data_IF_061887340823
#
_entry.id   IF_061887340823
#
_cell.length_a   1.000
_cell.length_b   1.000
_cell.length_c   1.000
_cell.angle_alpha   90.00
_cell.angle_beta   90.00
_cell.angle_gamma   90.00
#
_symmetry.space_group_name_H-M   'P 1'
#
loop_
_entity.id
_entity.type
_entity.pdbx_description
1 polymer ?
#
# COMPACT_ATOMS: atom_id res chain seq x y z
N UNK A 1 -35.34 -14.14 -50.08
CA UNK A 1 -35.51 -12.34 -49.24
C UNK A 1 -35.39 -12.65 -48.50
N UNK A 2 -34.66 -12.01 -47.43
CA UNK A 2 -34.47 -12.93 -45.85
C UNK A 2 -34.60 -11.01 -45.33
N UNK A 3 -35.40 -10.39 -44.85
CA UNK A 3 -35.62 -8.87 -44.48
C UNK A 3 -35.15 -9.08 -42.58
N UNK A 4 -33.89 -8.66 -43.13
CA UNK A 4 -33.37 -7.92 -41.84
C UNK A 4 -33.94 -7.51 -40.73
N UNK A 5 -33.68 -8.72 -39.52
CA UNK A 5 -33.85 -8.11 -37.98
C UNK A 5 -32.87 -7.74 -37.32
N UNK A 6 -32.30 -6.35 -37.63
CA UNK A 6 -31.01 -5.65 -36.67
C UNK A 6 -32.07 -5.34 -35.44
N UNK A 7 -32.04 -6.24 -34.51
CA UNK A 7 -31.99 -5.28 -33.01
C UNK A 7 -30.84 -5.29 -32.81
N UNK A 8 -30.96 -4.21 -32.30
CA UNK A 8 -29.53 -3.05 -31.43
C UNK A 8 -29.09 -3.80 -30.12
N UNK A 9 -28.02 -3.81 -30.06
CA UNK A 9 -27.73 -3.86 -29.00
C UNK A 9 -26.25 -2.56 -28.69
N UNK A 10 -26.34 -1.48 -28.26
CA UNK A 10 -25.50 -0.74 -28.28
C UNK A 10 -24.77 -0.99 -26.82
N UNK A 11 -24.09 -1.93 -26.62
CA UNK A 11 -23.41 -2.28 -25.21
C UNK A 11 -22.22 -1.31 -25.48
N UNK A 12 -22.57 -0.26 -24.85
CA UNK A 12 -21.58 0.56 -24.36
C UNK A 12 -21.08 0.09 -22.88
N UNK A 13 -19.98 -0.94 -22.75
CA UNK A 13 -19.42 -1.55 -21.79
C UNK A 13 -18.46 -0.47 -21.18
N UNK A 14 -19.24 0.48 -20.42
CA UNK A 14 -18.27 1.68 -19.57
C UNK A 14 -17.63 0.30 -18.42
N UNK A 15 -16.32 0.58 -18.25
CA UNK A 15 -15.41 -0.23 -17.46
C UNK A 15 -15.63 0.22 -16.00
N UNK A 16 -16.85 0.11 -15.42
CA UNK A 16 -16.95 -0.07 -13.80
C UNK A 16 -15.48 -0.74 -12.83
N UNK A 17 -14.14 -0.07 -13.22
CA UNK A 17 -13.03 -1.00 -12.01
C UNK A 17 -11.64 -0.29 -12.21
N UNK A 18 -11.44 1.47 -12.04
CA UNK A 18 -9.88 1.74 -12.21
C UNK A 18 -10.44 3.17 -10.91
N UNK A 19 -11.07 2.85 -9.95
CA UNK A 19 -11.50 3.96 -8.77
C UNK A 19 -10.48 3.49 -7.36
N UNK A 20 -10.16 2.02 -7.14
CA UNK A 20 -9.50 1.57 -6.14
C UNK A 20 -8.67 2.32 -5.50
N UNK A 21 -6.90 2.41 -6.41
CA UNK A 21 -5.77 2.79 -5.84
C UNK A 21 -5.33 4.43 -5.42
N UNK A 22 -6.16 4.85 -5.98
CA UNK A 22 -5.91 6.71 -5.38
C UNK A 22 -6.45 6.36 -3.81
N UNK A 23 -7.23 5.80 -3.30
CA UNK A 23 -7.60 6.24 -2.06
C UNK A 23 -6.24 5.80 -0.66
N UNK A 24 -5.71 4.71 -1.03
CA UNK A 24 -5.13 4.25 -0.22
C UNK A 24 -3.45 4.61 0.18
N UNK A 25 -3.02 5.62 -1.41
CA UNK A 25 -2.28 6.62 -1.81
C UNK A 25 -2.27 8.13 -1.05
N UNK A 26 -3.49 8.37 -1.29
CA UNK A 26 -4.14 10.12 -0.62
C UNK A 26 -4.27 9.82 0.85
N UNK A 27 -4.29 8.26 1.47
CA UNK A 27 -4.40 8.12 2.86
C UNK A 27 -2.83 8.20 3.43
N UNK A 28 -2.16 7.55 2.80
CA UNK A 28 -0.62 7.68 3.00
C UNK A 28 0.10 8.83 2.96
N UNK A 29 -0.34 9.69 1.79
CA UNK A 29 -0.23 11.19 1.86
C UNK A 29 -0.44 11.87 2.99
N UNK A 30 -1.49 11.31 3.83
CA UNK A 30 -1.63 12.45 5.04
C UNK A 30 -1.37 12.21 6.15
N UNK A 31 -1.02 10.37 6.18
CA UNK A 31 0.08 10.82 7.15
C UNK A 31 1.71 11.21 7.00
N UNK A 32 2.25 11.33 5.94
CA UNK A 32 2.99 11.91 5.54
C UNK A 32 3.36 13.10 5.83
N UNK A 33 2.44 13.60 5.55
CA UNK A 33 1.93 15.17 5.98
C UNK A 33 1.68 15.80 7.59
N UNK A 34 0.92 14.82 8.24
CA UNK A 34 0.76 14.81 9.56
C UNK A 34 2.31 14.51 10.25
N UNK A 35 3.18 13.64 9.79
CA UNK A 35 4.72 13.29 10.04
C UNK A 35 5.53 14.74 9.71
N UNK A 36 5.56 15.44 8.64
CA UNK A 36 5.74 16.64 8.36
C UNK A 36 5.19 17.92 9.38
N UNK A 37 4.14 18.00 9.70
CA UNK A 37 3.40 18.73 10.70
C UNK A 37 4.33 18.55 11.75
N UNK A 38 4.38 17.12 12.38
CA UNK A 38 4.69 16.85 13.89
C UNK A 38 6.18 17.14 14.23
N UNK A 39 7.19 17.07 12.98
CA UNK A 39 8.40 17.46 13.51
C UNK A 39 8.57 19.28 13.06
N UNK A 40 7.85 19.57 12.49
CA UNK A 40 7.76 21.54 12.50
C UNK A 40 7.45 21.53 13.75
N UNK A 41 7.00 20.57 15.19
CA UNK A 41 6.77 21.09 16.31
C UNK A 41 5.82 21.21 17.16
N UNK A 42 4.66 21.27 16.07
CA UNK A 42 2.81 21.95 16.31
C UNK A 42 2.70 20.13 16.90
N UNK A 43 1.89 20.08 17.91
CA UNK A 43 1.82 19.19 18.80
C UNK A 43 1.72 17.56 18.28
N UNK A 44 3.57 16.90 18.44
CA UNK A 44 4.21 16.61 17.57
C UNK A 44 3.79 15.06 18.39
N UNK A 45 3.18 14.94 19.53
CA UNK A 45 2.86 14.00 20.12
C UNK A 45 1.51 13.14 19.64
N UNK A 46 0.36 13.94 19.50
CA UNK A 46 -0.79 14.19 19.17
C UNK A 46 -0.75 13.58 17.42
N UNK A 47 0.08 14.35 16.43
CA UNK A 47 0.43 13.88 15.24
C UNK A 47 0.89 13.09 14.85
N UNK A 48 2.15 12.67 15.83
CA UNK A 48 2.19 11.14 15.21
C UNK A 48 1.05 10.02 15.96
N UNK A 49 0.66 10.22 16.56
CA UNK A 49 -0.36 9.15 16.73
C UNK A 49 -1.57 9.10 15.92
N UNK A 50 -2.01 9.95 15.43
CA UNK A 50 -2.70 10.26 14.28
C UNK A 50 -2.72 9.85 12.65
N UNK A 51 -1.31 10.19 12.53
CA UNK A 51 -0.12 9.36 11.54
C UNK A 51 0.08 8.29 11.47
N UNK A 52 0.22 7.73 12.80
CA UNK A 52 0.27 6.20 12.63
C UNK A 52 -0.80 5.61 12.20
N UNK A 53 -2.21 6.17 12.46
CA UNK A 53 -3.79 5.46 12.71
C UNK A 53 -3.47 5.45 10.61
N UNK A 54 -3.19 7.06 10.30
CA UNK A 54 -3.37 6.89 9.04
C UNK A 54 -2.99 6.25 7.83
N UNK A 55 -1.53 5.73 8.64
CA UNK A 55 -0.44 5.12 7.82
C UNK A 55 -0.91 3.09 7.84
N UNK A 56 -1.35 3.03 9.22
CA UNK A 56 -2.45 1.78 9.21
C UNK A 56 -3.29 1.89 8.48
N UNK A 57 -4.79 2.96 8.37
CA UNK A 57 -5.61 2.54 7.11
C UNK A 57 -5.35 2.88 6.04
N UNK A 58 -3.89 3.19 5.79
CA UNK A 58 -4.00 3.30 4.16
C UNK A 58 -3.31 1.80 3.76
N UNK A 59 -2.46 1.38 5.03
CA UNK A 59 -2.04 -0.15 4.32
C UNK A 59 -3.55 -1.67 4.57
N UNK A 60 -4.24 -1.22 5.28
CA UNK A 60 -5.68 -1.93 5.29
C UNK A 60 -6.63 -1.31 3.76
N UNK A 61 -6.18 -0.10 3.26
CA UNK A 61 -7.02 0.12 2.02
C UNK A 61 -6.20 -0.62 0.86
N UNK A 62 -4.71 -0.86 0.61
CA UNK A 62 -4.21 -1.79 -0.10
C UNK A 62 -4.16 -3.07 -0.28
N UNK A 63 -4.23 -3.48 1.51
CA UNK A 63 -4.67 -5.00 1.51
C UNK A 63 -5.86 -5.55 1.04
N UNK A 64 -6.49 -4.79 1.32
CA UNK A 64 -8.19 -4.71 0.85
C UNK A 64 -8.57 -4.63 -1.22
N UNK A 65 -7.26 -4.08 -1.59
CA UNK A 65 -7.65 -3.99 -3.16
C UNK A 65 -6.68 -5.35 -3.43
N UNK A 66 -5.23 -5.79 -3.26
CA UNK A 66 -4.38 -6.87 -3.73
C UNK A 66 -5.53 -8.19 -3.64
N UNK A 67 -6.51 -8.36 -2.04
CA UNK A 67 -6.84 -9.25 -1.91
C UNK A 67 -8.23 -9.42 -2.85
N UNK A 68 -8.77 -8.38 -3.26
CA UNK A 68 -10.11 -8.28 -3.97
C UNK A 68 -9.71 -9.30 -5.03
N UNK A 69 -8.25 -8.70 -5.64
CA UNK A 69 -7.93 -9.04 -7.28
C UNK A 69 -7.67 -10.70 -7.34
N UNK A 70 -7.34 -10.81 -6.24
CA UNK A 70 -6.61 -12.69 -5.97
C UNK A 70 -7.91 -12.97 -5.70
N UNK A 71 -9.02 -12.53 -5.24
CA UNK A 71 -10.50 -13.51 -5.76
C UNK A 71 -11.35 -13.40 -6.89
N UNK A 72 -10.45 -12.28 -7.73
CA UNK A 72 -11.38 -12.42 -9.00
C UNK A 72 -10.46 -13.27 -10.08
N UNK A 73 -9.31 -13.55 -9.73
CA UNK A 73 -8.49 -14.62 -10.41
C UNK A 73 -8.94 -15.69 -10.62
N UNK A 74 -9.19 -16.25 -8.88
CA UNK A 74 -9.75 -17.33 -8.10
C UNK A 74 -10.77 -17.77 -9.35
N UNK A 75 -12.04 -16.79 -9.02
CA UNK A 75 -12.82 -17.16 -9.69
C UNK A 75 -13.30 -17.23 -11.29
N UNK A 76 -12.18 -17.10 -12.14
CA UNK A 76 -12.50 -16.72 -13.09
C UNK A 76 -11.73 -17.62 -13.69
N UNK A 77 -11.01 -18.72 -13.13
CA UNK A 77 -9.99 -19.72 -13.28
C UNK A 77 -10.50 -20.88 -13.13
N UNK A 78 -11.70 -20.89 -12.59
CA UNK A 78 -12.66 -22.39 -11.77
C UNK A 78 -11.72 -23.97 -11.81
N UNK A 79 -10.62 -23.40 -11.11
CA UNK A 79 -9.86 -24.13 -10.35
C UNK A 79 -9.77 -24.48 -8.74
N UNK A 80 -10.75 -25.19 -8.58
CA UNK A 80 -10.66 -25.55 -6.95
C UNK A 80 -9.45 -26.61 -7.38
N UNK A 81 -7.87 -26.35 -6.82
CA UNK A 81 -7.14 -27.15 -6.89
C UNK A 81 -6.67 -26.80 -5.49
N UNK A 82 -6.41 -27.82 -4.64
CA UNK A 82 -5.94 -27.59 -3.40
C UNK A 82 -4.23 -27.41 -2.98
N UNK A 83 -4.16 -26.70 -2.14
CA UNK A 83 -2.71 -26.55 -1.26
C UNK A 83 -2.84 -26.06 -0.21
N UNK A 84 -3.05 -26.22 0.80
CA UNK A 84 -3.13 -25.72 2.41
C UNK A 84 -2.17 -25.18 2.97
N UNK A 85 -1.99 -24.11 2.06
CA UNK A 85 -0.86 -23.01 2.33
C UNK A 85 -0.99 -21.44 2.16
N UNK A 86 -1.94 -21.46 3.39
CA UNK A 86 -2.10 -19.93 3.84
C UNK A 86 -3.09 -18.95 2.39
N UNK A 87 -4.20 -19.67 2.52
CA UNK A 87 -5.26 -19.16 1.68
C UNK A 87 -6.25 -18.07 2.19
N UNK A 88 -6.07 -17.88 3.87
CA UNK A 88 -6.99 -17.01 3.92
C UNK A 88 -7.20 -15.74 3.40
N UNK A 89 -6.83 -15.03 2.25
CA UNK A 89 -6.61 -13.78 1.38
C UNK A 89 -6.33 -12.95 2.69
N UNK A 90 -5.37 -13.19 4.03
CA UNK A 90 -5.00 -11.52 4.43
C UNK A 90 -3.51 -11.67 4.30
N UNK A 91 -3.19 -10.94 3.58
CA UNK A 91 -1.42 -10.48 3.32
C UNK A 91 -0.91 -9.54 4.04
N UNK A 92 0.24 -9.28 4.20
CA UNK A 92 0.91 -8.70 5.31
C UNK A 92 0.34 -7.35 5.77
N UNK A 93 0.12 -6.03 4.38
CA UNK A 93 -0.82 -4.98 4.32
C UNK A 93 -2.10 -5.50 5.39
N UNK A 94 -2.55 -6.27 5.35
CA UNK A 94 -4.05 -6.39 6.47
C UNK A 94 -3.81 -6.27 7.94
N UNK A 95 -2.35 -7.31 8.09
CA UNK A 95 -1.81 -6.91 9.85
C UNK A 95 -1.04 -6.26 10.10
N UNK A 96 -0.05 -5.56 9.25
CA UNK A 96 0.49 -3.66 9.66
C UNK A 96 -0.49 -2.92 9.62
N UNK A 97 -1.80 -3.17 8.83
CA UNK A 97 -3.21 -1.94 9.06
C UNK A 97 -3.65 -2.27 10.41
N UNK A 98 -3.91 -3.19 10.37
CA UNK A 98 -4.66 -3.86 11.93
C UNK A 98 -3.70 -3.43 13.32
N UNK A 99 -2.42 -3.83 13.04
CA UNK A 99 -1.75 -3.46 13.99
C UNK A 99 -1.31 -1.88 14.08
N UNK A 100 -1.36 -1.08 13.22
CA UNK A 100 -0.80 0.35 12.76
C UNK A 100 -1.86 0.77 14.08
N UNK A 101 -3.66 0.79 13.12
CA UNK A 101 -4.78 1.33 14.03
C UNK A 101 -4.82 0.86 15.47
N UNK A 102 -4.24 -0.45 14.92
CA UNK A 102 -4.41 -0.47 16.75
C UNK A 102 -3.44 0.27 17.97
N UNK A 103 -2.34 0.17 17.58
CA UNK A 103 -1.30 0.62 17.78
C UNK A 103 -1.54 2.39 18.04
N UNK A 104 -1.84 2.92 17.20
CA UNK A 104 -2.06 4.18 16.99
C UNK A 104 -3.19 4.70 18.01
N UNK A 105 -4.28 3.94 18.06
CA UNK A 105 -5.37 4.57 18.98
C UNK A 105 -5.05 4.15 20.21
N UNK A 106 -3.57 3.23 20.52
CA UNK A 106 -3.64 3.56 21.97
C UNK A 106 -2.40 4.02 22.47
N UNK A 107 -1.96 4.63 21.44
CA UNK A 107 -1.18 6.18 21.59
C UNK A 107 -1.65 7.14 21.93
N UNK A 108 -2.75 6.94 20.98
CA UNK A 108 -3.56 8.41 21.37
C UNK A 108 -4.61 8.66 22.32
N UNK A 109 -4.69 7.61 23.26
CA UNK A 109 -5.25 7.77 24.50
C UNK A 109 -4.00 7.50 25.60
N UNK A 110 -2.38 7.75 25.33
CA UNK A 110 -1.81 7.97 26.32
C UNK A 110 -1.06 6.75 26.63
N UNK A 111 -1.75 5.30 26.40
CA UNK A 111 -1.11 4.30 27.01
C UNK A 111 0.70 4.16 26.31
N UNK A 112 1.55 4.57 26.87
CA UNK A 112 3.18 4.41 26.28
C UNK A 112 3.03 5.16 24.99
N UNK A 113 3.15 5.89 24.82
CA UNK A 113 2.66 6.42 23.09
C UNK A 113 4.29 6.51 22.43
N UNK A 114 5.13 6.26 23.22
CA UNK A 114 6.37 6.37 22.69
C UNK A 114 6.95 4.81 21.99
N UNK A 115 6.36 4.04 23.00
CA UNK A 115 6.68 2.81 23.00
C UNK A 115 6.04 1.94 21.26
N UNK A 116 4.45 2.46 22.00
CA UNK A 116 3.84 1.86 20.88
C UNK A 116 3.93 2.63 19.50
N UNK A 117 4.00 3.92 19.21
CA UNK A 117 4.65 4.19 18.31
C UNK A 117 5.61 3.71 17.13
N UNK A 118 6.77 3.35 18.08
CA UNK A 118 8.20 2.16 17.58
C UNK A 118 8.00 1.40 16.98
N UNK A 119 6.76 0.49 17.82
CA UNK A 119 6.72 -0.99 17.50
C UNK A 119 5.73 -0.92 16.30
N UNK A 120 4.74 0.50 15.95
CA UNK A 120 3.55 0.45 14.72
C UNK A 120 4.66 0.44 13.71
N UNK A 121 5.99 1.71 13.70
CA UNK A 121 7.07 2.11 12.62
C UNK A 121 7.70 0.63 12.64
N UNK A 122 8.11 -0.33 13.77
CA UNK A 122 8.82 -1.67 13.19
C UNK A 122 7.51 -2.70 12.55
N UNK A 123 6.68 -2.13 12.60
CA UNK A 123 5.53 -3.77 12.12
C UNK A 123 4.84 -2.88 10.31
N UNK A 124 5.45 -1.44 10.21
CA UNK A 124 4.98 -1.09 8.64
C UNK A 124 6.44 -1.23 7.99
N UNK A 125 7.21 -1.33 8.59
CA UNK A 125 8.41 -1.73 7.96
C UNK A 125 8.77 -3.09 7.60
N UNK A 126 8.61 -4.24 8.35
CA UNK A 126 8.10 -5.64 7.95
C UNK A 126 6.91 -5.78 6.78
N UNK A 127 5.62 -4.55 6.96
CA UNK A 127 4.49 -4.95 6.08
C UNK A 127 5.18 -4.49 4.60
N UNK A 128 5.97 -3.39 4.65
CA UNK A 128 6.18 -3.07 3.41
C UNK A 128 7.51 -3.61 2.75
N UNK A 129 8.54 -4.15 3.83
CA UNK A 129 9.36 -5.55 3.02
C UNK A 129 8.56 -6.82 2.51
N UNK A 130 7.43 -7.12 2.85
CA UNK A 130 6.46 -8.42 2.51
C UNK A 130 5.48 -7.81 1.40
N UNK A 131 5.08 -6.67 1.47
CA UNK A 131 4.53 -6.18 0.14
C UNK A 131 5.47 -6.01 -1.31
N UNK A 132 6.57 -5.82 -1.37
CA UNK A 132 7.35 -5.89 -2.38
C UNK A 132 7.70 -7.19 -3.29
N UNK A 133 7.00 -8.04 -2.69
CA UNK A 133 6.53 -9.30 -3.17
C UNK A 133 6.08 -9.34 -4.06
N UNK A 134 4.46 -8.42 -4.20
CA UNK A 134 3.22 -9.03 -4.66
C UNK A 134 3.35 -8.45 -6.38
N UNK A 135 3.48 -6.98 -6.19
CA UNK A 135 3.84 -6.32 -6.95
C UNK A 135 5.09 -6.49 -8.10
N UNK A 136 5.78 -7.55 -7.97
CA UNK A 136 7.00 -8.27 -8.96
C UNK A 136 6.46 -9.07 -9.85
N UNK A 137 5.47 -9.97 -9.08
CA UNK A 137 4.59 -11.41 -9.09
C UNK A 137 3.40 -10.55 -9.99
N UNK A 138 2.99 -9.84 -9.84
CA UNK A 138 1.73 -9.26 -10.97
C UNK A 138 2.92 -8.41 -12.22
N UNK A 139 3.90 -7.64 -11.95
CA UNK A 139 4.27 -7.14 -12.97
C UNK A 139 4.57 -8.10 -14.09
N UNK A 140 5.42 -9.14 -13.91
CA UNK A 140 5.90 -10.54 -14.51
C UNK A 140 4.38 -11.24 -15.19
N UNK A 141 3.84 -11.37 -14.67
CA UNK A 141 2.01 -12.11 -15.15
C UNK A 141 1.72 -11.31 -16.18
N UNK A 142 1.62 -9.55 -16.25
CA UNK A 142 1.15 -8.67 -16.99
C UNK A 142 1.91 -8.47 -18.23
N UNK A 143 2.92 -8.60 -18.83
CA UNK A 143 3.86 -7.79 -19.28
C UNK A 143 4.42 -8.75 -20.59
N UNK A 144 4.25 -9.71 -21.48
CA UNK A 144 4.83 -10.43 -22.13
C UNK A 144 6.87 -10.10 -22.64
N UNK A 145 7.75 -10.54 -22.81
CA UNK A 145 8.96 -9.58 -22.11
C UNK A 145 9.40 -9.37 -24.37
N UNK A 146 8.16 -10.04 -25.18
CA UNK A 146 8.02 -9.18 -26.73
C UNK A 146 8.21 -7.73 -26.76
N UNK A 147 7.64 -6.63 -25.66
CA UNK A 147 7.77 -5.39 -26.38
C UNK A 147 8.39 -4.41 -25.71
N UNK A 148 9.23 -3.89 -26.00
CA UNK A 148 10.55 -2.83 -25.75
C UNK A 148 10.02 -1.97 -24.11
N UNK A 149 8.39 -1.50 -24.83
CA UNK A 149 7.89 -0.86 -23.59
C UNK A 149 7.79 -1.81 -22.34
N UNK A 150 7.34 -2.85 -22.48
CA UNK A 150 7.46 -4.31 -21.03
C UNK A 150 8.86 -4.05 -20.69
N UNK A 151 9.89 -4.11 -20.95
CA UNK A 151 10.94 -4.35 -20.53
C UNK A 151 11.53 -3.21 -19.46
N UNK A 152 11.27 -1.68 -19.78
CA UNK A 152 10.77 -0.54 -19.32
C UNK A 152 9.96 -0.53 -18.19
N UNK A 153 8.61 -0.97 -18.44
CA UNK A 153 8.00 -1.07 -17.19
C UNK A 153 8.50 -1.76 -16.12
N UNK A 154 9.20 -3.41 -16.42
CA UNK A 154 9.64 -4.17 -15.21
C UNK A 154 10.74 -3.75 -14.57
N UNK A 155 11.68 -3.00 -15.51
CA UNK A 155 12.79 -1.81 -15.14
C UNK A 155 12.40 -1.27 -13.65
N UNK A 156 11.31 -0.59 -14.00
CA UNK A 156 10.60 0.80 -13.01
C UNK A 156 9.56 -0.08 -11.95
N UNK A 157 9.40 -1.62 -12.21
CA UNK A 157 8.83 -2.00 -11.01
C UNK A 157 9.67 -2.48 -10.08
N UNK A 158 10.65 -3.72 -10.32
CA UNK A 158 12.00 -3.74 -9.92
C UNK A 158 12.59 -2.51 -8.95
N UNK A 159 12.62 -1.76 -9.38
CA UNK A 159 13.11 -0.45 -8.86
C UNK A 159 12.25 0.02 -7.86
N UNK A 160 10.89 0.14 -7.92
CA UNK A 160 9.95 0.40 -6.83
C UNK A 160 9.77 -0.87 -6.06
N UNK A 161 10.11 -1.77 -5.88
CA UNK A 161 10.49 -2.95 -5.33
C UNK A 161 11.61 -2.84 -4.02
N UNK A 162 12.40 -2.10 -4.75
CA UNK A 162 13.68 -1.95 -4.07
C UNK A 162 13.44 -0.84 -3.12
N UNK A 163 12.44 0.00 -3.10
CA UNK A 163 12.58 1.24 -2.74
C UNK A 163 11.88 0.87 -1.74
N UNK A 164 10.53 -0.25 -1.22
CA UNK A 164 9.71 -0.79 -0.85
C UNK A 164 10.69 -1.41 0.38
N UNK A 165 11.61 -1.79 0.09
CA UNK A 165 12.25 -3.05 0.81
C UNK A 165 13.35 -2.25 1.34
N UNK A 166 14.18 -0.91 0.76
CA UNK A 166 14.85 -0.08 1.79
C UNK A 166 13.82 1.30 2.98
N UNK A 167 12.61 1.30 2.21
CA UNK A 167 11.94 1.97 3.20
C UNK A 167 11.29 1.20 4.64
N UNK A 168 11.17 0.02 4.12
CA UNK A 168 10.76 -1.36 5.51
C UNK A 168 12.51 -0.85 6.30
N UNK A 169 13.28 -1.38 5.86
CA UNK A 169 14.66 -1.76 6.41
C UNK A 169 15.08 -0.15 7.35
N UNK A 170 14.65 1.06 6.67
CA UNK A 170 14.90 2.53 6.77
C UNK A 170 13.86 2.59 8.58
N UNK A 171 12.79 1.87 8.23
CA UNK A 171 11.31 2.13 9.19
C UNK A 171 11.87 1.07 10.49
N UNK A 172 11.98 0.21 10.00
CA UNK A 172 12.52 -1.17 11.22
C UNK A 172 14.34 -0.12 11.85
N UNK A 173 14.66 0.34 11.47
CA UNK A 173 15.86 0.95 11.85
C UNK A 173 15.84 2.26 13.09
N UNK A 174 14.89 2.85 12.17
CA UNK A 174 14.47 3.77 13.04
C UNK A 174 13.47 3.90 14.29
N UNK A 175 12.57 2.75 14.12
CA UNK A 175 11.84 2.34 15.17
C UNK A 175 12.73 1.63 16.29
N UNK A 176 13.29 0.74 15.82
CA UNK A 176 14.64 0.28 16.89
C UNK A 176 15.51 1.37 17.45
N UNK A 177 15.99 2.21 16.53
CA UNK A 177 16.56 3.72 17.34
C UNK A 177 15.31 3.76 18.66
N UNK A 178 14.49 4.58 18.33
CA UNK A 178 13.42 4.95 18.59
C UNK A 178 12.80 4.13 20.22
N UNK A 179 12.92 2.77 20.22
CA UNK A 179 12.75 1.75 21.29
C UNK A 179 14.13 1.94 22.35
N UNK A 180 15.32 2.03 21.91
CA UNK A 180 16.62 2.20 22.71
C UNK A 180 16.23 3.49 23.49
N UNK A 181 15.51 4.26 23.24
CA UNK A 181 15.47 5.76 23.85
C UNK A 181 16.02 6.97 23.26
N UNK A 182 16.32 6.97 21.81
CA UNK A 182 17.35 8.10 20.97
C UNK A 182 16.32 8.64 20.21
N UNK A 183 15.86 10.10 20.78
CA UNK A 183 15.81 10.60 19.96
C UNK A 183 14.03 10.29 19.70
N UNK A 184 12.99 9.84 20.57
CA UNK A 184 12.00 9.01 20.49
C UNK A 184 11.26 9.54 19.53
N UNK A 185 10.91 10.74 19.70
CA UNK A 185 9.90 11.40 19.05
C UNK A 185 9.61 11.57 18.08
N UNK A 186 10.91 12.16 17.50
CA UNK A 186 11.72 12.11 15.87
C UNK A 186 12.04 11.36 15.19
N UNK A 187 12.19 10.38 16.02
CA UNK A 187 13.12 9.39 15.05
C UNK A 187 11.63 8.71 14.96
N UNK A 188 10.55 8.09 15.67
CA UNK A 188 9.20 7.43 15.44
C UNK A 188 8.35 8.56 14.27
N UNK A 189 8.67 10.19 14.21
CA UNK A 189 7.91 10.97 12.95
C UNK A 189 8.60 10.48 11.71
N UNK A 190 9.72 10.33 11.87
CA UNK A 190 10.61 10.08 10.87
C UNK A 190 10.81 8.65 9.79
N UNK A 191 10.41 8.09 10.91
CA UNK A 191 9.77 6.24 10.22
C UNK A 191 8.30 6.41 10.05
N UNK A 192 7.86 7.44 10.34
CA UNK A 192 5.82 7.05 9.78
C UNK A 192 6.08 8.24 8.64
N UNK A 193 7.08 8.92 8.12
CA UNK A 193 7.37 9.73 7.08
C UNK A 193 8.11 9.31 6.42
N UNK A 194 8.52 8.24 6.49
CA UNK A 194 9.23 7.18 5.22
C UNK A 194 8.44 6.30 4.91
N UNK A 195 7.63 5.48 5.78
CA UNK A 195 6.34 4.90 5.48
C UNK A 195 5.33 5.56 4.57
N UNK A 196 4.89 6.91 5.05
CA UNK A 196 4.48 7.99 4.18
C UNK A 196 4.68 7.94 2.77
N UNK A 197 6.16 8.01 3.04
CA UNK A 197 6.37 8.43 1.21
C UNK A 197 5.89 7.17 0.54
N UNK A 198 6.60 5.75 0.99
CA UNK A 198 6.23 4.63 -0.03
C UNK A 198 4.92 4.74 -0.24
N UNK A 199 4.44 4.37 0.80
CA UNK A 199 2.43 4.77 0.63
C UNK A 199 1.78 5.58 -0.93
N UNK A 200 2.41 6.48 -0.77
CA UNK A 200 2.28 7.67 -1.89
C UNK A 200 2.48 7.19 -3.03
N UNK A 201 4.00 7.28 -2.84
CA UNK A 201 4.61 6.40 -4.19
C UNK A 201 3.99 5.22 -4.67
N UNK A 202 3.84 4.44 -3.92
CA UNK A 202 3.16 2.90 -4.48
C UNK A 202 1.17 3.03 -4.64
N UNK A 203 1.12 4.04 -4.55
CA UNK A 203 -0.45 4.69 -4.84
C UNK A 203 -0.34 5.64 -5.95
N UNK A 204 0.53 6.27 -6.21
CA UNK A 204 0.53 7.11 -7.64
C UNK A 204 1.60 6.57 -8.41
N UNK A 205 2.06 5.30 -8.58
CA UNK A 205 2.26 4.54 -9.75
C UNK A 205 1.20 3.93 -10.13
N UNK A 206 0.03 3.73 -10.30
CA UNK A 206 -1.40 3.05 -10.42
C UNK A 206 -2.38 4.73 -11.25
N UNK A 207 -2.17 5.21 -10.22
CA UNK A 207 -2.47 6.95 -11.01
C UNK A 207 -2.46 7.18 -12.17
N UNK A 208 -0.70 6.88 -12.84
CA UNK A 208 -0.12 7.34 -13.58
C UNK A 208 -0.60 6.32 -14.89
N UNK A 209 -0.47 4.93 -14.53
CA UNK A 209 -1.63 4.12 -15.34
C UNK A 209 -2.46 4.38 -15.89
N UNK A 210 -3.45 5.02 -15.14
CA UNK A 210 -5.35 5.56 -15.81
C UNK A 210 -4.70 6.50 -16.98
N UNK A 211 -4.00 7.82 -16.14
CA UNK A 211 -3.64 9.13 -16.80
C UNK A 211 -3.27 8.58 -18.47
N UNK A 212 -2.61 7.43 -18.82
CA UNK A 212 -1.77 7.03 -19.98
C UNK A 212 -3.03 6.85 -20.95
N UNK A 213 -3.96 6.34 -20.50
CA UNK A 213 -5.16 5.32 -20.80
C UNK A 213 -6.02 6.49 -21.83
N UNK A 214 -6.00 7.95 -21.34
CA UNK A 214 -6.74 8.93 -21.97
C UNK A 214 -6.12 9.87 -22.68
N UNK A 215 -4.64 9.50 -22.97
CA UNK A 215 -3.95 9.93 -24.04
C UNK A 215 -3.83 9.37 -25.16
N UNK A 216 -4.69 8.32 -25.47
CA UNK A 216 -4.97 7.66 -26.82
C UNK A 216 -6.15 7.83 -27.25
#
# INVERSE_FOLDING_TARGET
>A
MEYASQHNVNTSVAHPAVVGSISGGLVGAGALGLAIIGLAGVYPQLLLSIAVIAAGAAFLIEGSEVSSRFSRLMNEEGSASGGTEISSGMNANIFGGIAGVTLGILALIGFVPEILSAIAVIAFGATLMSASGTTSRIASLIYAPEQRIGRIAQEAANSAVAMDVLAGVAAIALGVLALIGISTLALNLIGVLVVGAALLLSGSSIGARIAGVFNH
#
